data_IF_053960039655
#
_entry.id   IF_053960039655
#
_cell.length_a   1.000
_cell.length_b   1.000
_cell.length_c   1.000
_cell.angle_alpha   90.00
_cell.angle_beta   90.00
_cell.angle_gamma   90.00
#
_symmetry.space_group_name_H-M   'P 1'
#
loop_
_entity.id
_entity.type
_entity.pdbx_description
1 polymer ?
#
# COMPACT_ATOMS: atom_id res chain seq x y z
N UNK A 1 25.39 13.33 -6.95
CA UNK A 1 24.58 14.51 -6.37
C UNK A 1 24.30 13.31 -4.92
N UNK A 2 25.00 13.79 -3.91
CA UNK A 2 24.63 13.28 -2.97
C UNK A 2 23.16 12.90 -2.44
N UNK A 3 22.25 11.29 -2.50
CA UNK A 3 21.05 11.68 -2.23
C UNK A 3 20.71 12.51 -0.29
N UNK A 4 19.74 13.58 -0.50
CA UNK A 4 20.20 13.94 0.43
C UNK A 4 19.00 12.98 1.26
N UNK A 5 19.58 12.84 2.51
CA UNK A 5 19.21 11.71 3.80
C UNK A 5 17.80 12.04 4.25
N UNK A 6 17.19 12.12 4.21
CA UNK A 6 15.43 12.69 4.62
C UNK A 6 15.63 11.99 5.94
N UNK A 7 15.82 12.72 6.54
CA UNK A 7 14.90 12.24 7.87
C UNK A 7 13.35 13.03 7.99
N UNK A 8 12.57 11.89 7.55
CA UNK A 8 11.48 11.93 7.80
C UNK A 8 10.75 11.33 8.64
N UNK A 9 11.96 10.74 10.06
CA UNK A 9 11.48 10.33 11.32
C UNK A 9 11.22 10.64 12.20
N UNK A 10 10.66 11.26 13.06
CA UNK A 10 11.13 11.81 14.54
C UNK A 10 11.41 10.76 15.06
N UNK A 11 12.65 11.09 15.98
CA UNK A 11 13.46 9.68 16.84
C UNK A 11 12.50 10.19 17.69
N UNK A 12 12.06 8.26 18.30
CA UNK A 12 11.23 8.03 19.65
C UNK A 12 12.50 8.86 20.36
N UNK A 13 11.87 9.61 22.07
CA UNK A 13 12.61 9.57 23.32
C UNK A 13 12.57 8.55 23.47
N UNK A 14 14.12 7.91 24.21
CA UNK A 14 13.96 6.35 24.64
C UNK A 14 13.75 6.17 25.87
N UNK A 15 13.32 6.88 26.65
CA UNK A 15 12.71 7.26 28.13
C UNK A 15 11.17 6.59 27.92
N UNK A 16 10.30 6.87 26.67
CA UNK A 16 9.35 6.38 26.70
C UNK A 16 8.95 4.68 25.75
N UNK A 17 7.71 4.22 25.68
CA UNK A 17 7.66 2.44 25.66
C UNK A 17 7.69 2.59 24.21
N UNK A 18 8.18 1.44 23.44
CA UNK A 18 7.92 1.29 22.40
C UNK A 18 6.90 0.93 21.63
N UNK A 19 6.11 1.78 20.49
CA UNK A 19 5.19 1.50 20.19
C UNK A 19 4.80 0.21 19.76
N UNK A 20 3.44 -0.23 19.55
CA UNK A 20 3.01 -1.69 18.67
C UNK A 20 2.67 -1.12 17.41
N UNK A 21 3.79 -1.25 16.46
CA UNK A 21 2.91 -1.15 14.94
C UNK A 21 1.57 -1.08 14.98
N UNK A 22 1.04 -0.46 14.08
CA UNK A 22 -0.29 -0.67 13.89
C UNK A 22 -0.23 -1.30 12.01
N UNK A 23 -1.53 -1.72 11.68
CA UNK A 23 -1.60 -2.67 10.74
C UNK A 23 -1.87 -1.52 9.82
N UNK A 24 -1.00 -1.45 8.35
CA UNK A 24 -0.92 -0.78 7.38
C UNK A 24 -1.29 -1.33 6.21
N UNK A 25 -1.35 -1.04 4.98
CA UNK A 25 -1.20 -1.58 3.31
C UNK A 25 -1.42 -0.26 2.66
N UNK A 26 -0.63 -0.36 2.18
CA UNK A 26 -0.57 -0.11 0.38
C UNK A 26 -0.83 -0.89 -1.06
N UNK A 27 -1.83 -0.27 -1.71
CA UNK A 27 -1.65 -0.81 -2.78
C UNK A 27 -0.63 -0.26 -4.06
N UNK A 28 -0.20 -1.31 -4.59
CA UNK A 28 1.27 -0.76 -5.83
C UNK A 28 0.33 -1.40 -7.48
N UNK A 29 0.05 -0.23 -7.82
CA UNK A 29 -0.75 -0.22 -9.18
C UNK A 29 0.55 0.10 -10.65
N UNK A 30 0.81 -0.89 -11.11
CA UNK A 30 1.61 -0.99 -12.01
C UNK A 30 0.43 -0.65 -13.65
N UNK A 31 1.39 -0.16 -14.09
CA UNK A 31 1.13 -0.13 -15.90
C UNK A 31 1.76 -0.72 -17.07
N UNK A 32 1.69 -1.58 -17.83
CA UNK A 32 2.12 -1.93 -18.77
C UNK A 32 2.27 -0.70 -19.75
N UNK A 33 3.29 -0.33 -20.51
CA UNK A 33 3.30 0.84 -21.49
C UNK A 33 4.24 0.50 -22.62
N UNK A 34 3.78 -0.33 -23.52
CA UNK A 34 4.81 -1.16 -24.65
C UNK A 34 5.89 -1.94 -24.19
N UNK A 35 7.12 -1.33 -23.63
CA UNK A 35 8.38 -2.54 -23.76
C UNK A 35 8.87 -1.86 -21.84
N UNK A 36 8.15 -0.64 -21.59
CA UNK A 36 7.84 -0.34 -20.17
C UNK A 36 7.17 -0.36 -18.84
N UNK A 37 7.00 -0.52 -17.85
CA UNK A 37 6.44 -0.74 -16.94
C UNK A 37 6.54 0.34 -15.97
N UNK A 38 5.41 1.18 -15.37
CA UNK A 38 5.10 2.42 -15.32
C UNK A 38 4.25 1.98 -13.95
N UNK A 39 4.78 2.81 -12.68
CA UNK A 39 4.16 2.85 -11.37
C UNK A 39 3.56 3.55 -10.66
N UNK A 40 2.23 3.59 -10.14
CA UNK A 40 1.74 5.19 -9.87
C UNK A 40 2.62 5.48 -8.59
N UNK A 41 2.81 6.81 -8.58
CA UNK A 41 3.54 6.89 -7.08
C UNK A 41 2.57 8.05 -6.97
N UNK A 42 2.41 8.87 -5.69
CA UNK A 42 1.52 10.46 -5.11
C UNK A 42 3.04 10.88 -4.61
N UNK A 43 2.91 12.31 -4.56
CA UNK A 43 3.93 13.01 -3.58
C UNK A 43 3.05 14.03 -2.52
N UNK A 44 3.39 13.08 -1.33
CA UNK A 44 2.86 13.80 0.28
C UNK A 44 3.00 15.28 -0.05
N UNK A 45 1.80 15.71 0.51
CA UNK A 45 2.40 17.52 0.55
C UNK A 45 3.40 17.94 1.95
N UNK A 46 4.06 18.78 1.62
CA UNK A 46 4.56 18.99 2.37
C UNK A 46 4.49 19.73 3.91
N UNK A 47 2.83 19.73 4.03
CA UNK A 47 2.31 19.54 5.11
C UNK A 47 2.68 18.96 6.04
N UNK A 48 2.39 17.62 5.56
CA UNK A 48 1.93 16.36 6.32
C UNK A 48 3.30 15.82 7.53
N UNK A 49 2.43 15.42 8.65
CA UNK A 49 3.61 15.48 9.41
C UNK A 49 4.63 14.02 9.43
N UNK A 50 4.23 13.12 8.71
CA UNK A 50 4.73 12.17 8.31
C UNK A 50 5.28 12.05 6.79
N UNK A 51 7.06 11.94 6.66
CA UNK A 51 7.26 11.80 5.20
C UNK A 51 6.82 13.09 4.21
N UNK A 52 6.97 14.36 4.52
CA UNK A 52 6.56 15.64 3.48
C UNK A 52 7.40 15.56 2.32
N UNK A 53 7.00 15.70 1.21
CA UNK A 53 7.45 15.83 -0.12
C UNK A 53 7.96 14.94 -0.83
N UNK A 54 7.59 13.24 -0.02
CA UNK A 54 8.10 12.16 -0.59
C UNK A 54 7.13 11.80 -1.84
N UNK A 55 7.57 10.74 -2.60
CA UNK A 55 6.83 10.20 -2.98
C UNK A 55 6.66 8.45 -2.60
N UNK A 56 5.21 8.40 -2.63
CA UNK A 56 4.69 6.61 -1.87
C UNK A 56 3.67 6.10 -2.58
N UNK A 57 3.83 5.43 -2.54
CA UNK A 57 2.66 4.13 -2.93
C UNK A 57 1.26 5.09 -2.37
N UNK A 58 0.15 4.42 -2.86
CA UNK A 58 -1.24 5.14 -2.50
C UNK A 58 -1.35 3.95 -0.94
N UNK A 59 -2.23 4.84 -0.14
CA UNK A 59 -2.41 4.01 1.22
C UNK A 59 -2.03 3.79 2.84
N UNK A 60 -2.71 3.58 3.23
CA UNK A 60 -2.67 3.81 4.83
C UNK A 60 -2.85 2.56 6.11
N UNK A 61 -3.64 3.11 7.06
CA UNK A 61 -3.64 2.28 8.26
C UNK A 61 -4.86 1.72 8.06
N UNK A 62 -5.02 0.61 8.56
CA UNK A 62 -6.56 -0.67 8.46
C UNK A 62 -7.43 0.10 9.71
N UNK A 63 -8.24 0.36 9.34
CA UNK A 63 -9.65 1.03 9.99
C UNK A 63 -10.34 0.29 10.95
N UNK A 64 -11.42 0.11 11.83
CA UNK A 64 -11.85 -0.88 12.74
C UNK A 64 -13.31 -0.70 11.53
N UNK A 65 -13.63 0.23 10.41
CA UNK A 65 -14.33 0.08 9.52
C UNK A 65 -14.23 -1.54 8.71
N UNK A 66 -12.93 -1.33 8.16
CA UNK A 66 -12.41 -2.43 7.30
C UNK A 66 -12.78 -3.93 7.68
N UNK A 67 -12.23 -4.19 9.17
CA UNK A 67 -12.87 -5.53 9.37
C UNK A 67 -14.02 -5.74 9.26
N UNK A 68 -15.06 -4.69 9.35
CA UNK A 68 -16.41 -5.04 9.13
C UNK A 68 -17.28 -5.19 7.89
N UNK A 69 -16.54 -4.93 7.05
CA UNK A 69 -17.06 -4.78 5.77
C UNK A 69 -17.35 -5.71 4.99
N UNK A 70 -18.66 -6.39 5.04
CA UNK A 70 -19.05 -7.55 4.52
C UNK A 70 -19.07 -7.47 2.83
N UNK A 71 -17.95 -8.02 1.94
CA UNK A 71 -18.29 -8.39 0.71
C UNK A 71 -17.90 -10.19 0.11
N UNK A 72 -18.79 -9.70 -1.41
CA UNK A 72 -18.64 -11.35 -2.05
C UNK A 72 -17.00 -11.91 -2.30
N UNK A 73 -15.67 -11.51 -2.07
CA UNK A 73 -14.41 -12.02 -2.06
C UNK A 73 -13.82 -12.17 -0.98
N UNK A 74 -12.83 -12.70 -0.98
CA UNK A 74 -12.14 -12.93 -0.22
C UNK A 74 -10.32 -12.94 -0.63
N UNK A 75 -9.21 -12.64 -0.33
CA UNK A 75 -8.11 -13.02 -0.33
C UNK A 75 -7.78 -14.54 -0.78
N UNK A 76 -6.77 -14.74 -1.80
CA UNK A 76 -6.64 -16.22 -1.48
C UNK A 76 -5.32 -16.74 -0.63
N UNK A 77 -5.94 -17.97 -0.38
CA UNK A 77 -5.52 -18.76 1.10
C UNK A 77 -3.58 -18.61 0.69
N UNK A 78 -3.16 -18.66 -0.08
CA UNK A 78 -1.54 -18.48 -0.38
C UNK A 78 -1.12 -17.05 -0.38
N UNK A 79 -1.94 -15.99 -0.50
CA UNK A 79 -1.34 -14.80 0.02
C UNK A 79 -1.74 -14.50 1.87
N UNK A 80 -2.59 -15.48 2.19
CA UNK A 80 -3.39 -14.82 4.10
C UNK A 80 -2.31 -15.69 4.54
N UNK A 81 -1.69 -16.76 4.01
CA UNK A 81 -0.28 -17.43 4.81
C UNK A 81 1.01 -16.37 5.15
N UNK A 82 1.04 -15.53 4.34
CA UNK A 82 2.37 -14.65 3.80
C UNK A 82 2.15 -13.51 4.53
N UNK A 83 0.88 -13.21 5.06
CA UNK A 83 0.79 -11.44 5.65
C UNK A 83 0.90 -11.09 7.18
N UNK A 84 1.88 -12.51 7.25
CA UNK A 84 2.19 -12.42 8.61
C UNK A 84 0.66 -11.88 10.14
N UNK A 85 -0.44 -12.66 9.73
CA UNK A 85 -1.73 -12.04 10.33
C UNK A 85 -2.13 -13.66 10.96
N UNK A 86 -1.11 -14.37 11.24
CA UNK A 86 -1.45 -15.79 12.19
C UNK A 86 -2.78 -16.68 11.68
N UNK A 87 -2.84 -16.45 10.19
CA UNK A 87 -3.82 -16.94 9.19
C UNK A 87 -5.37 -16.32 9.81
N UNK A 88 -5.26 -14.95 10.35
CA UNK A 88 -6.72 -14.66 10.27
C UNK A 88 -7.26 -14.12 8.98
N UNK A 89 -8.03 -14.41 8.81
CA UNK A 89 -9.29 -14.09 7.57
C UNK A 89 -9.37 -13.07 7.14
N UNK A 90 -10.09 -12.29 8.41
CA UNK A 90 -10.27 -11.11 8.85
C UNK A 90 -9.59 -10.21 8.66
N UNK A 91 -8.49 -9.94 9.61
CA UNK A 91 -7.34 -9.47 9.17
C UNK A 91 -6.64 -9.35 8.30
N UNK A 92 -6.23 -10.03 7.21
CA UNK A 92 -5.82 -10.40 6.20
C UNK A 92 -6.76 -9.60 4.87
N UNK A 93 -8.34 -9.81 4.50
CA UNK A 93 -9.26 -8.85 4.30
C UNK A 93 -8.93 -7.76 4.65
N UNK A 94 -9.38 -7.36 5.61
CA UNK A 94 -9.27 -5.82 6.42
C UNK A 94 -8.02 -5.05 6.19
N UNK A 95 -6.49 -5.64 5.72
CA UNK A 95 -5.60 -5.14 5.04
C UNK A 95 -5.45 -4.82 3.75
N UNK A 96 -6.37 -5.99 3.27
CA UNK A 96 -6.94 -5.19 1.33
C UNK A 96 -7.81 -4.57 1.01
N UNK A 97 -8.57 -4.81 2.05
CA UNK A 97 -9.82 -3.90 1.73
C UNK A 97 -9.20 -2.28 1.99
N UNK A 98 -8.10 -1.96 3.41
CA UNK A 98 -7.85 -0.75 3.93
C UNK A 98 -6.95 -0.21 2.14
N UNK A 99 -6.10 -1.35 1.48
CA UNK A 99 -5.01 -0.80 0.63
C UNK A 99 -6.20 -0.40 -0.70
N UNK A 100 -7.84 -1.07 -0.72
CA UNK A 100 -8.18 -0.56 -2.11
C UNK A 100 -8.79 0.96 -1.41
N UNK A 101 -9.75 1.32 -0.42
CA UNK A 101 -9.63 2.12 0.52
C UNK A 101 -9.12 3.37 0.39
N UNK A 102 -7.79 3.15 0.53
CA UNK A 102 -6.93 4.40 0.67
C UNK A 102 -6.40 4.96 -0.85
N UNK A 103 -6.57 3.41 -1.83
CA UNK A 103 -6.20 4.54 -3.04
C UNK A 103 -7.74 4.95 -3.71
N UNK A 104 -8.59 4.14 -3.30
CA UNK A 104 -9.76 5.51 -3.89
C UNK A 104 -9.87 6.82 -3.58
N UNK A 105 -9.75 6.67 -1.77
CA UNK A 105 -9.62 8.22 -1.50
C UNK A 105 -8.36 9.23 -1.59
N UNK A 106 -7.22 8.49 -2.08
CA UNK A 106 -5.73 9.40 -1.93
C UNK A 106 -6.07 9.43 -3.75
N UNK A 107 -6.33 8.73 -4.68
CA UNK A 107 -6.34 8.69 -6.05
C UNK A 107 -7.52 8.74 -7.07
N UNK A 108 -8.48 8.60 -6.40
CA UNK A 108 -9.55 8.41 -7.36
C UNK A 108 -9.68 7.07 -8.02
N UNK A 109 -8.84 6.36 -7.76
CA UNK A 109 -8.97 4.92 -8.74
C UNK A 109 -9.21 3.74 -8.12
N UNK A 110 -10.57 2.96 -8.65
CA UNK A 110 -11.07 2.15 -8.27
C UNK A 110 -10.74 0.82 -8.44
N UNK A 111 -10.33 -0.39 -8.34
CA UNK A 111 -10.09 -1.72 -7.82
C UNK A 111 -11.45 -2.27 -7.33
N UNK A 112 -12.48 -2.02 -8.52
CA UNK A 112 -13.88 -2.76 -7.83
C UNK A 112 -14.62 -4.03 -8.75
N UNK A 113 -15.49 -4.58 -8.33
CA UNK A 113 -16.17 -5.57 -9.12
C UNK A 113 -17.62 -4.74 -8.97
N UNK A 114 -18.56 -5.07 -9.51
CA UNK A 114 -20.37 -4.96 -9.29
C UNK A 114 -20.60 -5.71 -8.02
N UNK A 115 -21.13 -4.63 -6.79
CA UNK A 115 -21.51 -5.59 -5.71
C UNK A 115 -22.83 -6.33 -6.00
N UNK A 116 -23.44 -7.18 -5.32
CA UNK A 116 -24.71 -8.07 -5.32
C UNK A 116 -25.38 -7.79 -4.30
N UNK A 117 -25.03 -6.68 -3.18
CA UNK A 117 -26.27 -6.15 -2.13
C UNK A 117 -25.38 -5.32 -2.11
N UNK A 118 -26.19 -3.88 -1.87
CA UNK A 118 -25.45 -2.59 -0.92
C UNK A 118 -24.68 -2.72 0.25
N UNK A 119 -23.94 -2.24 0.33
CA UNK A 119 -23.04 -2.14 1.04
C UNK A 119 -23.40 -1.33 2.39
N UNK A 120 -23.85 -1.98 3.22
CA UNK A 120 -24.37 -1.08 4.80
C UNK A 120 -23.28 -0.92 5.31
N UNK A 121 -22.72 0.00 5.11
CA UNK A 121 -21.59 0.25 6.15
C UNK A 121 -22.17 1.59 6.62
N UNK A 122 -21.93 2.19 8.07
CA UNK A 122 -22.01 3.27 8.01
C UNK A 122 -20.72 4.26 8.42
N UNK A 123 -20.35 4.65 7.11
CA UNK A 123 -19.42 5.33 7.32
C UNK A 123 -19.42 7.25 7.56
N UNK A 124 -18.96 7.77 9.00
CA UNK A 124 -19.18 8.79 9.56
C UNK A 124 -18.17 9.89 8.28
N UNK A 125 -17.88 9.80 6.97
CA UNK A 125 -17.47 10.11 6.55
C UNK A 125 -17.87 10.00 5.13
N UNK A 126 -18.08 11.03 4.25
CA UNK A 126 -18.89 10.75 2.71
C UNK A 126 -17.57 10.62 2.01
N UNK A 127 -16.30 11.05 2.13
CA UNK A 127 -15.25 10.71 1.09
C UNK A 127 -14.80 9.22 1.54
N UNK A 128 -14.96 8.49 2.58
CA UNK A 128 -14.84 7.22 2.56
C UNK A 128 -14.55 6.43 0.85
N UNK A 129 -13.64 5.90 0.97
CA UNK A 129 -13.33 4.90 -0.37
C UNK A 129 -14.50 4.33 -0.76
N UNK A 130 -14.26 3.27 0.55
CA UNK A 130 -15.70 2.12 0.52
C UNK A 130 -17.26 2.81 -0.43
N UNK A 131 -17.30 4.12 0.95
CA UNK A 131 -18.66 4.43 0.58
C UNK A 131 -18.86 5.23 -0.79
N UNK A 132 -17.95 5.81 -1.12
CA UNK A 132 -17.90 6.15 -2.99
C UNK A 132 -17.98 4.95 -3.67
N UNK A 133 -17.40 3.44 -3.59
CA UNK A 133 -17.31 2.54 -3.97
C UNK A 133 -19.19 1.87 -3.90
N UNK A 134 -19.38 1.83 -2.79
CA UNK A 134 -20.97 1.72 -2.36
C UNK A 134 -22.20 2.50 -3.04
N UNK A 135 -21.68 3.77 -3.62
CA UNK A 135 -22.71 4.53 -4.48
C UNK A 135 -22.43 4.42 -5.56
N UNK A 136 -21.42 3.53 -6.23
CA UNK A 136 -21.67 3.16 -7.73
C UNK A 136 -21.90 1.57 -7.80
N UNK A 137 -22.42 1.30 -6.36
CA UNK A 137 -22.61 -0.49 -6.79
C UNK A 137 -21.75 -1.11 -7.07
N UNK A 138 -20.46 -0.81 -6.56
CA UNK A 138 -19.23 -1.54 -6.24
C UNK A 138 -18.77 -2.19 -5.09
N UNK A 139 -17.79 -3.38 -5.18
CA UNK A 139 -17.10 -3.93 -3.96
C UNK A 139 -15.99 -3.92 -4.55
N UNK A 140 -15.38 -3.94 -3.32
CA UNK A 140 -13.76 -4.27 -3.15
C UNK A 140 -13.39 -5.35 -4.04
N UNK A 141 -12.50 -5.45 -4.81
CA UNK A 141 -12.29 -6.99 -5.61
C UNK A 141 -11.04 -6.84 -5.23
N UNK A 142 -10.83 -8.21 -4.30
CA UNK A 142 -9.80 -8.45 -3.85
C UNK A 142 -8.96 -10.04 -4.58
N UNK A 143 -9.76 -10.47 -5.43
CA UNK A 143 -9.24 -11.64 -6.52
C UNK A 143 -8.19 -11.00 -7.18
N UNK A 144 -7.97 -9.48 -7.62
CA UNK A 144 -7.16 -9.11 -8.60
C UNK A 144 -5.85 -8.40 -7.74
N UNK A 145 -5.71 -8.92 -6.56
CA UNK A 145 -4.73 -8.35 -5.59
C UNK A 145 -3.65 -9.38 -5.59
N UNK A 146 -2.03 -9.50 -5.63
CA UNK A 146 -1.24 -10.13 -5.25
C UNK A 146 -0.74 -9.15 -4.34
N UNK A 147 0.65 -10.31 -3.41
CA UNK A 147 1.14 -9.64 -2.18
C UNK A 147 2.67 -9.62 -3.04
N UNK A 148 3.11 -8.33 -2.90
CA UNK A 148 4.36 -7.94 -2.94
C UNK A 148 5.60 -7.93 -1.62
N UNK A 149 5.09 -7.83 -0.33
CA UNK A 149 6.26 -7.95 0.63
C UNK A 149 5.51 -6.97 1.64
N UNK A 150 6.19 -6.70 3.09
CA UNK A 150 5.65 -6.38 3.76
C UNK A 150 6.83 -5.60 4.83
N UNK A 151 6.52 -4.19 5.48
CA UNK A 151 8.03 -3.88 6.31
C UNK A 151 7.57 -3.30 7.57
N UNK A 152 7.96 -3.48 8.58
CA UNK A 152 7.83 -3.11 9.69
C UNK A 152 8.68 -1.75 10.40
N UNK A 153 8.15 -0.47 10.82
CA UNK A 153 8.89 0.72 10.77
C UNK A 153 9.94 0.58 12.34
N UNK A 154 10.78 1.10 11.71
CA UNK A 154 11.31 0.52 13.31
C UNK A 154 11.62 1.23 14.69
N UNK A 155 12.18 0.32 15.68
CA UNK A 155 11.53 0.81 16.88
C UNK A 155 12.32 2.14 17.39
N UNK A 156 13.03 2.64 16.92
CA UNK A 156 13.49 4.10 17.01
C UNK A 156 12.11 5.27 16.56
N UNK A 157 11.00 5.20 15.58
CA UNK A 157 10.36 5.57 15.90
C UNK A 157 9.37 6.33 16.58
N UNK A 158 8.49 6.86 16.69
CA UNK A 158 7.45 7.18 17.45
C UNK A 158 6.07 6.74 17.30
N UNK A 159 6.32 6.68 15.89
CA UNK A 159 4.48 6.26 15.23
C UNK A 159 5.30 4.89 14.58
N UNK A 160 4.41 3.47 14.75
CA UNK A 160 5.04 2.89 13.83
C UNK A 160 3.89 1.92 13.14
N UNK A 161 4.40 1.15 12.06
CA UNK A 161 3.27 0.74 11.27
C UNK A 161 3.67 -0.50 11.25
N UNK A 162 3.20 -1.42 10.38
CA UNK A 162 3.61 -2.82 9.69
C UNK A 162 2.75 -3.14 8.28
N UNK A 163 3.35 -2.22 7.62
CA UNK A 163 2.86 -2.13 6.36
C UNK A 163 2.50 -3.74 5.33
N UNK A 164 1.63 -3.98 4.82
CA UNK A 164 1.58 -4.75 3.44
C UNK A 164 1.23 -4.02 2.56
N UNK A 165 2.08 -4.84 1.52
CA UNK A 165 2.20 -3.75 0.01
C UNK A 165 1.52 -4.58 -0.85
N UNK A 166 0.33 -4.67 -0.99
CA UNK A 166 -0.46 -5.15 -2.35
C UNK A 166 -0.22 -4.65 -3.57
N UNK A 167 -0.47 -5.62 -4.83
CA UNK A 167 -0.25 -4.98 -6.39
C UNK A 167 -0.88 -5.95 -7.36
N UNK A 168 -1.48 -5.08 -8.24
CA UNK A 168 -2.84 -4.91 -9.45
C UNK A 168 -1.89 -4.17 -10.67
N UNK A 169 -2.27 -4.77 -11.32
CA UNK A 169 -2.60 -4.68 -13.02
C UNK A 169 -3.18 -3.45 -13.00
N UNK A 170 -3.10 -1.98 -13.47
CA UNK A 170 -4.03 -0.53 -13.93
C UNK A 170 -5.01 -1.04 -14.88
N UNK A 171 -4.91 -2.38 -15.63
CA UNK A 171 -6.00 -2.98 -16.61
C UNK A 171 -7.36 -3.22 -16.06
N UNK A 172 -7.28 -3.39 -14.03
CA UNK A 172 -8.68 -3.57 -13.63
C UNK A 172 -8.86 -2.38 -12.98
N UNK A 173 -8.33 -1.44 -12.94
CA UNK A 173 -8.89 0.13 -12.71
C UNK A 173 -9.98 0.50 -13.17
N UNK A 174 -11.20 1.25 -12.28
CA UNK A 174 -11.54 2.37 -12.87
C UNK A 174 -11.73 3.48 -12.31
N UNK A 175 -12.14 4.01 -12.83
CA UNK A 175 -12.14 5.89 -12.44
C UNK A 175 -11.14 6.74 -13.04
N UNK A 176 -10.68 8.15 -12.63
CA UNK A 176 -9.87 9.10 -13.14
C UNK A 176 -8.68 9.43 -11.92
N UNK A 177 -7.85 10.01 -11.95
CA UNK A 177 -6.87 10.04 -11.07
C UNK A 177 -7.18 11.54 -10.76
N UNK A 178 -7.25 11.77 -9.26
CA UNK A 178 -7.51 13.09 -8.46
C UNK A 178 -7.14 13.55 -7.38
N UNK A 179 -5.99 14.09 -7.74
CA UNK A 179 -5.07 14.87 -6.62
C UNK A 179 -6.04 15.11 -5.16
N UNK A 180 -5.00 15.22 -3.99
CA UNK A 180 -5.71 14.91 -2.94
C UNK A 180 -5.27 16.24 -2.03
N UNK A 181 -5.35 16.95 -0.66
CA UNK A 181 -4.82 16.91 0.12
C UNK A 181 -3.24 16.71 1.06
N UNK A 182 -3.59 15.03 0.78
CA UNK A 182 -2.33 14.21 1.15
C UNK A 182 -1.45 13.83 -0.33
N UNK A 183 -2.21 13.50 -1.20
CA UNK A 183 -1.26 13.38 -2.25
C UNK A 183 -1.16 14.45 -3.67
N UNK A 184 -0.63 15.21 -3.57
CA UNK A 184 -0.75 17.11 -4.27
C UNK A 184 -0.33 16.68 -5.76
N UNK A 185 0.26 15.30 -5.78
CA UNK A 185 0.83 15.28 -7.00
C UNK A 185 0.92 13.52 -7.27
N UNK A 186 -0.14 13.38 -8.59
CA UNK A 186 0.08 11.82 -8.24
C UNK A 186 0.17 11.07 -10.12
N UNK A 187 0.99 10.58 -10.33
CA UNK A 187 1.94 10.23 -11.84
C UNK A 187 2.07 8.71 -12.03
N UNK A 188 2.06 8.35 -13.24
CA UNK A 188 2.19 7.00 -13.68
C UNK A 188 3.76 7.41 -14.08
N UNK A 189 4.84 6.76 -13.11
CA UNK A 189 6.64 6.55 -13.66
C UNK A 189 6.49 5.30 -13.79
N UNK A 190 7.71 5.74 -14.95
CA UNK A 190 8.48 4.62 -15.16
C UNK A 190 9.32 4.16 -14.09
N UNK A 191 9.07 2.33 -13.83
CA UNK A 191 9.80 2.09 -12.99
C UNK A 191 11.47 2.16 -12.48
N UNK A 192 12.29 2.50 -13.87
CA UNK A 192 13.57 2.89 -14.11
C UNK A 192 13.68 4.56 -13.76
N UNK A 193 12.46 5.15 -14.16
CA UNK A 193 12.41 6.75 -13.56
C UNK A 193 12.78 7.00 -11.90
N UNK A 194 11.43 6.41 -11.45
CA UNK A 194 11.01 5.74 -10.10
C UNK A 194 12.20 6.15 -8.88
N UNK A 195 13.53 5.36 -9.33
CA UNK A 195 14.71 5.44 -9.00
C UNK A 195 15.37 6.95 -8.57
N UNK A 196 14.92 7.83 -9.11
CA UNK A 196 15.66 9.03 -9.25
C UNK A 196 14.84 10.34 -8.22
N UNK A 197 13.65 9.71 -7.86
CA UNK A 197 12.53 10.29 -6.80
C UNK A 197 13.04 10.59 -5.86
N UNK A 198 12.60 10.96 -4.89
CA UNK A 198 12.59 11.05 -3.64
C UNK A 198 11.71 11.02 -2.33
N UNK A 199 11.69 9.30 -2.51
CA UNK A 199 10.83 8.81 -1.49
C UNK A 199 11.90 8.02 -0.14
N UNK A 200 10.48 7.48 0.94
CA UNK A 200 10.87 6.92 1.27
C UNK A 200 11.46 5.65 1.36
N UNK A 201 12.69 5.10 2.05
CA UNK A 201 13.40 3.24 2.27
C UNK A 201 12.20 2.35 1.50
N UNK A 202 11.44 2.39 2.19
CA UNK A 202 10.78 1.19 1.70
C UNK A 202 9.77 0.91 0.58
N UNK A 203 9.71 2.37 0.27
CA UNK A 203 9.50 2.60 -0.94
C UNK A 203 10.04 2.16 -2.04
N UNK A 204 11.45 2.95 -2.29
CA UNK A 204 13.04 2.48 -2.84
C UNK A 204 13.58 0.89 -2.98
N UNK A 205 12.59 0.43 -1.76
CA UNK A 205 13.16 -0.37 -1.57
C UNK A 205 12.04 -1.90 -2.65
N UNK A 206 10.84 -1.46 -2.05
CA UNK A 206 9.72 -2.10 -2.91
C UNK A 206 9.82 -1.51 -4.57
N UNK A 207 10.38 -1.11 -4.89
CA UNK A 207 10.79 -0.36 -6.27
C UNK A 207 12.06 -1.41 -6.90
N UNK A 208 12.83 -1.51 -6.27
CA UNK A 208 13.91 -2.28 -5.93
C UNK A 208 13.72 -3.89 -6.19
N UNK A 209 12.27 -4.31 -6.06
CA UNK A 209 11.86 -5.65 -5.75
C UNK A 209 11.39 -5.63 -6.87
N UNK A 210 10.23 -4.70 -7.38
CA UNK A 210 9.93 -4.32 -8.60
C UNK A 210 10.92 -4.50 -10.13
N UNK A 211 11.58 -4.04 -9.85
CA UNK A 211 12.74 -4.19 -11.13
C UNK A 211 13.49 -5.29 -10.82
N UNK A 212 13.63 -5.82 -9.47
CA UNK A 212 14.12 -7.65 -10.49
C UNK A 212 13.12 -8.32 -11.07
N UNK A 213 12.21 -8.17 -11.26
CA UNK A 213 10.86 -9.14 -11.84
C UNK A 213 10.45 -8.46 -13.23
N UNK A 214 11.39 -6.77 -13.32
CA UNK A 214 10.93 -5.87 -14.87
C UNK A 214 9.35 -5.90 -14.56
N UNK A 215 8.53 -5.34 -13.35
CA UNK A 215 7.39 -5.45 -13.27
C UNK A 215 6.57 -6.52 -13.54
N UNK A 216 7.00 -7.48 -13.51
CA UNK A 216 5.84 -9.00 -14.65
C UNK A 216 4.97 -9.14 -12.93
N UNK A 217 4.08 -8.96 -13.33
CA UNK A 217 3.19 -9.49 -12.44
C UNK A 217 3.04 -11.01 -12.26
N UNK A 218 2.61 -11.84 -13.37
CA UNK A 218 2.84 -12.96 -13.40
C UNK A 218 4.27 -13.81 -12.80
N UNK A 219 5.63 -13.64 -12.86
CA UNK A 219 6.67 -13.52 -12.24
C UNK A 219 6.70 -13.63 -10.98
N UNK A 220 6.42 -12.26 -10.61
CA UNK A 220 6.03 -12.14 -9.09
C UNK A 220 4.92 -12.63 -8.92
N UNK A 221 3.58 -12.94 -9.06
CA UNK A 221 2.89 -14.16 -8.33
C UNK A 221 3.57 -15.30 -8.45
N UNK A 222 3.94 -16.06 -9.44
CA UNK A 222 4.58 -17.33 -9.66
C UNK A 222 5.98 -17.66 -8.33
N UNK A 223 6.38 -16.76 -8.00
CA UNK A 223 7.37 -16.59 -6.67
C UNK A 223 6.70 -15.99 -5.36
N UNK A 224 5.70 -17.02 -5.27
CA UNK A 224 5.00 -17.16 -3.82
C UNK A 224 6.25 -17.45 -2.75
N UNK A 225 6.92 -17.72 -2.97
CA UNK A 225 8.10 -18.72 -1.49
C UNK A 225 9.00 -17.13 -1.99
N UNK A 226 9.32 -16.65 -0.09
CA UNK A 226 10.77 -15.82 -0.13
C UNK A 226 9.81 -14.25 -0.58
N UNK A 227 8.99 -14.21 0.19
CA UNK A 227 8.33 -12.46 0.17
C UNK A 227 9.13 -11.68 1.09
N UNK A 228 9.84 -10.65 0.26
CA UNK A 228 10.21 -9.59 1.82
C UNK A 228 9.98 -8.85 2.89
N UNK A 229 10.46 -9.00 3.64
CA UNK A 229 9.60 -8.08 5.16
C UNK A 229 11.19 -7.28 5.14
N UNK A 230 10.96 -5.87 5.30
CA UNK A 230 11.83 -5.22 5.02
C UNK A 230 11.76 -4.06 6.77
N UNK A 231 12.79 -4.01 7.28
CA UNK A 231 13.10 -2.95 8.53
C UNK A 231 14.64 -2.03 8.22
N UNK A 232 14.38 -1.52 9.62
CA UNK A 232 15.74 -1.07 9.78
C UNK A 232 15.97 -1.89 11.67
N UNK A 233 17.90 -2.55 11.64
CA UNK A 233 17.86 -2.34 12.63
C UNK A 233 19.42 -2.10 13.03
N UNK A 234 19.52 -1.25 13.90
CA UNK A 234 20.64 -0.81 14.57
C UNK A 234 21.82 0.02 13.85
N UNK A 235 20.53 1.14 12.58
CA UNK A 235 21.09 1.67 11.70
C UNK A 235 21.35 1.08 10.59
N UNK A 236 21.01 -0.14 10.28
CA UNK A 236 21.08 -0.66 8.84
C UNK A 236 19.65 -1.52 8.21
N UNK A 237 19.84 -1.18 7.24
CA UNK A 237 18.38 -2.20 6.30
C UNK A 237 18.44 -3.70 6.79
N UNK A 238 17.23 -4.25 7.26
CA UNK A 238 17.18 -5.35 7.72
C UNK A 238 15.90 -6.27 6.59
N UNK A 239 16.75 -6.92 5.85
CA UNK A 239 15.73 -7.67 5.03
C UNK A 239 15.97 -9.15 5.38
N UNK A 240 14.31 -9.99 5.41
CA UNK A 240 14.28 -11.59 5.64
C UNK A 240 13.18 -11.72 4.63
N UNK A 241 13.69 -12.67 4.08
CA UNK A 241 12.59 -13.59 2.87
C UNK A 241 11.71 -14.56 3.36
N UNK A 242 10.26 -14.85 3.83
CA UNK A 242 9.67 -16.25 3.69
C UNK A 242 8.71 -16.51 3.14
#
# INVERSE_FOLDING_TARGET
MKKKELNFTPKRDKNTKIPRPRNAASLVLLKRSGKDVQVLLGKRSDKTRFMPGAWVFPGGVVDKADYTISINTSLNKNIIKKLAVSNNIGTANALAIASIRETVEETGLILGKKSKNVLTVNFEEDNNGIAIMSKLGLEPDLTKLFYLGRAITPTISPIRFHARFFITDAKHLTGKIKTTNELVEIEWISLKSAKKLQMADVTEFMINELLTFNGDILKIKKMLVNRPMFTWKMGKQWITRK
#
